data_IF_726373108545
#
_entry.id   IF_726373108545
#
_cell.length_a   1.000
_cell.length_b   1.000
_cell.length_c   1.000
_cell.angle_alpha   90.00
_cell.angle_beta   90.00
_cell.angle_gamma   90.00
#
_symmetry.space_group_name_H-M   'P 1'
#
loop_
_entity.id
_entity.type
_entity.pdbx_description
1 polymer ?
#
# COMPACT_ATOMS: atom_id res chain seq x y z
N UNK A 1 16.96 0.34 -13.60
CA UNK A 1 17.64 1.02 -12.49
C UNK A 1 18.54 2.16 -12.35
N UNK A 2 18.16 2.88 -11.45
CA UNK A 2 18.83 4.51 -11.68
C UNK A 2 20.38 4.60 -11.73
N UNK A 3 21.14 5.33 -12.07
CA UNK A 3 22.66 4.96 -12.01
C UNK A 3 23.16 4.76 -11.03
N UNK A 4 22.98 4.70 -9.78
CA UNK A 4 23.21 4.39 -8.37
C UNK A 4 23.13 2.74 -8.18
N UNK A 5 22.17 1.88 -8.87
CA UNK A 5 21.97 0.58 -8.72
C UNK A 5 21.62 0.23 -7.66
N UNK A 6 21.10 1.14 -6.65
CA UNK A 6 20.20 0.94 -5.23
C UNK A 6 18.88 0.83 -5.69
N UNK A 7 18.24 0.01 -4.71
CA UNK A 7 16.79 0.10 -4.73
C UNK A 7 16.47 0.81 -3.71
N UNK A 8 15.15 1.72 -4.17
CA UNK A 8 14.55 2.72 -3.49
C UNK A 8 13.35 2.84 -3.22
N UNK A 9 12.53 2.10 -2.19
CA UNK A 9 11.16 1.42 -2.36
C UNK A 9 10.13 3.01 -2.44
N UNK A 10 10.37 3.80 -1.50
CA UNK A 10 9.21 4.84 -1.95
C UNK A 10 9.31 5.61 -3.36
N UNK A 11 10.59 5.60 -4.02
CA UNK A 11 10.89 6.25 -5.37
C UNK A 11 10.20 5.24 -6.25
N UNK A 12 10.34 4.21 -6.27
CA UNK A 12 9.35 3.04 -7.12
C UNK A 12 8.14 2.77 -6.60
N UNK A 13 7.36 3.40 -5.59
CA UNK A 13 6.17 3.40 -5.08
C UNK A 13 5.59 4.78 -5.36
N UNK A 14 6.22 5.40 -5.21
CA UNK A 14 5.98 6.71 -5.97
C UNK A 14 5.77 7.19 -7.65
N UNK A 15 6.80 6.54 -7.78
CA UNK A 15 6.94 6.72 -9.32
C UNK A 15 5.36 6.04 -9.95
N UNK A 16 5.45 4.76 -9.44
CA UNK A 16 4.34 3.77 -9.68
C UNK A 16 2.84 4.72 -9.91
N UNK A 17 2.95 4.96 -8.79
CA UNK A 17 1.24 6.03 -8.78
C UNK A 17 1.84 6.94 -9.50
N UNK A 18 2.69 7.76 -9.66
CA UNK A 18 2.37 9.09 -10.68
C UNK A 18 1.77 8.57 -12.16
N UNK A 19 2.64 7.43 -12.38
CA UNK A 19 2.42 6.43 -13.70
C UNK A 19 1.18 6.32 -14.24
N UNK A 20 0.12 5.39 -12.73
CA UNK A 20 -0.86 5.08 -12.40
C UNK A 20 -2.08 6.31 -12.64
N UNK A 21 -1.76 7.54 -12.62
CA UNK A 21 -2.13 8.68 -13.11
C UNK A 21 -3.10 8.95 -11.23
N UNK A 22 -2.48 8.73 -10.17
CA UNK A 22 -3.33 9.01 -9.02
C UNK A 22 -2.39 10.35 -8.66
N UNK A 23 -3.65 11.18 -8.58
CA UNK A 23 -3.79 12.89 -8.02
C UNK A 23 -2.97 13.27 -6.90
N UNK A 24 -3.09 12.45 -5.86
CA UNK A 24 -2.34 12.14 -4.24
C UNK A 24 -1.08 11.30 -4.25
N UNK A 25 -0.69 11.19 -4.94
CA UNK A 25 0.64 9.93 -5.19
C UNK A 25 1.80 10.36 -3.80
N UNK A 26 1.70 10.80 -3.52
CA UNK A 26 2.45 11.42 -2.53
C UNK A 26 1.75 11.03 -0.80
N UNK A 27 0.76 11.77 -1.15
CA UNK A 27 -0.39 11.43 0.25
C UNK A 27 -0.38 9.73 0.26
N UNK A 28 -0.42 8.68 -1.01
CA UNK A 28 -0.53 7.74 -1.00
C UNK A 28 0.91 6.88 -0.52
N UNK A 29 1.74 7.22 -1.41
CA UNK A 29 3.04 6.83 -0.35
C UNK A 29 2.60 7.28 1.27
N UNK A 30 2.31 8.31 1.56
CA UNK A 30 2.73 8.38 3.54
C UNK A 30 1.50 7.33 3.57
N UNK A 31 0.32 7.37 3.26
CA UNK A 31 0.07 6.30 3.23
C UNK A 31 0.17 5.03 3.68
N UNK A 32 1.01 4.11 2.78
CA UNK A 32 1.57 3.31 2.12
C UNK A 32 2.77 2.80 3.99
N UNK A 33 3.68 4.35 3.79
CA UNK A 33 4.65 4.21 5.05
C UNK A 33 4.20 3.74 6.11
N UNK A 34 2.77 4.24 6.42
CA UNK A 34 2.11 4.11 7.97
C UNK A 34 2.04 2.97 7.99
N UNK A 35 0.90 2.52 6.76
CA UNK A 35 0.30 0.47 7.03
C UNK A 35 1.71 -0.04 7.03
N UNK A 36 2.72 -0.16 6.36
CA UNK A 36 3.79 -0.61 6.82
C UNK A 36 3.96 -0.77 8.35
N UNK A 37 4.36 0.64 8.73
CA UNK A 37 4.60 0.79 10.56
C UNK A 37 3.97 -0.26 11.17
N UNK A 38 2.61 0.05 10.81
CA UNK A 38 1.16 -0.47 11.41
C UNK A 38 1.07 -1.56 11.00
N UNK A 39 1.55 -2.61 9.98
CA UNK A 39 1.74 -3.61 9.71
C UNK A 39 2.19 -5.03 10.32
N UNK A 40 1.83 -6.26 11.01
CA UNK A 40 3.26 -6.84 11.14
C UNK A 40 3.27 -7.65 10.12
N UNK A 41 4.75 -8.00 10.16
CA UNK A 41 5.64 -9.04 9.10
C UNK A 41 4.89 -8.69 7.67
N UNK A 42 4.95 -7.76 7.38
CA UNK A 42 4.32 -7.06 6.18
C UNK A 42 2.69 -7.44 5.69
N UNK A 43 1.93 -7.64 7.06
CA UNK A 43 0.22 -8.37 6.85
C UNK A 43 -0.11 -7.15 7.52
N UNK A 44 -1.55 -6.74 6.49
CA UNK A 44 -2.24 -5.16 6.60
C UNK A 44 -3.89 -5.77 6.81
N UNK A 45 -4.76 -5.06 7.62
CA UNK A 45 -5.99 -5.60 7.66
C UNK A 45 -6.52 -4.22 6.92
N UNK A 46 -7.64 -4.49 6.68
CA UNK A 46 -8.67 -3.34 5.95
C UNK A 46 -8.44 -2.14 7.38
N UNK A 47 -9.15 -2.27 8.17
CA UNK A 47 -8.75 -1.66 9.50
C UNK A 47 -7.49 -0.89 9.54
N UNK A 48 -6.26 -1.24 9.46
CA UNK A 48 -5.12 -0.67 9.34
C UNK A 48 -4.88 0.76 8.08
N UNK A 49 -5.61 0.29 7.19
CA UNK A 49 -5.53 0.65 5.62
C UNK A 49 -6.98 2.05 5.62
N UNK A 50 -7.89 1.74 6.72
CA UNK A 50 -8.60 3.02 7.00
C UNK A 50 -8.08 4.13 7.65
N UNK A 51 -7.70 3.55 9.04
CA UNK A 51 -7.20 4.10 10.11
C UNK A 51 -5.89 5.07 9.29
N UNK A 52 -5.00 4.63 8.66
CA UNK A 52 -3.73 5.15 7.68
C UNK A 52 -4.75 6.26 6.87
N UNK A 53 -5.65 6.05 5.75
CA UNK A 53 -6.58 7.37 5.29
C UNK A 53 -7.32 8.03 5.75
N UNK A 54 -7.93 7.34 7.17
CA UNK A 54 -8.38 8.94 8.13
C UNK A 54 -7.16 10.08 8.35
N UNK A 55 -6.13 9.19 8.55
CA UNK A 55 -5.28 10.75 9.25
C UNK A 55 -4.41 11.26 7.87
N UNK A 56 -4.81 10.79 6.56
CA UNK A 56 -4.29 11.31 5.58
C UNK A 56 -5.24 12.17 4.69
N UNK A 57 -6.37 12.24 5.64
CA UNK A 57 -7.55 12.83 4.60
C UNK A 57 -7.89 12.07 3.15
N UNK A 58 -7.55 10.81 2.99
CA UNK A 58 -8.02 9.75 2.15
C UNK A 58 -9.24 8.94 2.06
N UNK A 59 -9.82 8.88 3.35
CA UNK A 59 -10.70 7.62 3.69
C UNK A 59 -11.76 7.78 2.54
N UNK A 60 -12.62 9.01 1.83
CA UNK A 60 -13.50 9.12 0.86
C UNK A 60 -13.15 8.45 -0.13
N UNK A 61 -12.09 7.87 -0.33
CA UNK A 61 -11.12 7.19 -1.56
C UNK A 61 -10.70 6.04 -1.60
N UNK A 62 -10.34 5.24 -0.10
CA UNK A 62 -10.02 4.27 0.25
C UNK A 62 -9.98 3.19 -0.77
N UNK A 63 -11.69 3.11 -1.20
CA UNK A 63 -11.60 1.76 -2.48
C UNK A 63 -10.92 2.40 -3.57
N UNK A 64 -10.47 3.46 -3.79
CA UNK A 64 -9.83 3.98 -5.08
C UNK A 64 -8.19 3.62 -4.91
N UNK A 65 -7.75 3.93 -3.71
CA UNK A 65 -6.41 3.94 -2.99
C UNK A 65 -5.91 2.50 -3.16
N UNK A 66 -7.21 1.56 -2.69
CA UNK A 66 -6.67 -0.31 -2.14
C UNK A 66 -6.60 -0.63 -3.93
N UNK A 67 -7.52 -0.05 -5.01
CA UNK A 67 -7.27 -0.27 -6.11
C UNK A 67 -5.81 -0.03 -6.65
N UNK A 68 -5.57 0.81 -6.76
CA UNK A 68 -3.91 1.36 -7.00
C UNK A 68 -3.08 0.78 -6.31
N UNK A 69 -3.18 0.41 -4.66
CA UNK A 69 -1.82 0.01 -4.47
C UNK A 69 -2.22 -1.38 -4.85
N UNK A 70 -3.04 -2.12 -5.06
CA UNK A 70 -2.90 -3.72 -5.50
C UNK A 70 -2.51 -3.39 -7.20
N UNK A 71 -2.63 -2.33 -8.15
CA UNK A 71 -3.30 -2.48 -9.56
C UNK A 71 -1.12 -2.11 -9.65
N UNK A 72 -0.76 -1.44 -8.75
CA UNK A 72 0.88 -1.30 -8.85
C UNK A 72 2.04 -2.25 -8.28
N UNK A 73 1.23 -3.42 -7.39
CA UNK A 73 1.57 -4.57 -6.87
C UNK A 73 2.38 -4.36 -5.75
N UNK A 74 1.49 -3.17 -4.59
CA UNK A 74 2.64 -2.72 -3.63
C UNK A 74 1.66 -3.85 -2.18
N UNK A 75 0.54 -4.17 -2.66
CA UNK A 75 -0.09 -5.01 -1.75
C UNK A 75 -1.12 -5.97 -2.48
N UNK A 76 -1.26 -7.37 -2.13
CA UNK A 76 -1.84 -8.18 -2.93
C UNK A 76 -2.97 -8.92 -1.29
N UNK A 77 -4.01 -9.46 -2.34
CA UNK A 77 -5.14 -9.93 -1.09
C UNK A 77 -4.66 -11.09 -0.66
N UNK A 78 -4.86 -11.73 0.73
CA UNK A 78 -4.46 -13.04 0.94
C UNK A 78 -5.54 -14.19 1.27
N UNK A 79 -6.05 -14.50 0.26
CA UNK A 79 -7.27 -15.36 0.26
C UNK A 79 -7.54 -16.10 1.51
N UNK A 80 -6.21 -17.03 1.38
CA UNK A 80 -6.02 -18.17 2.41
C UNK A 80 -6.02 -17.72 4.09
N UNK A 81 -5.45 -17.10 4.06
CA UNK A 81 -5.56 -16.09 5.30
C UNK A 81 -6.61 -14.99 5.74
N UNK A 82 -7.26 -15.08 4.96
CA UNK A 82 -8.78 -13.95 5.14
C UNK A 82 -9.82 -15.36 4.97
N UNK A 83 -9.80 -16.73 4.68
CA UNK A 83 -10.61 -17.48 4.71
C UNK A 83 -10.70 -18.10 6.50
N UNK A 84 -9.43 -18.14 6.70
CA UNK A 84 -9.20 -18.74 8.31
C UNK A 84 -9.02 -17.55 9.26
N UNK A 85 -9.03 -15.98 9.03
CA UNK A 85 -9.59 -15.24 10.01
C UNK A 85 -11.02 -14.90 9.79
N UNK A 86 -11.76 -15.05 9.04
CA UNK A 86 -13.05 -14.58 8.97
C UNK A 86 -13.09 -13.09 7.97
N UNK A 87 -11.99 -12.08 7.95
CA UNK A 87 -11.60 -10.86 7.32
C UNK A 87 -11.04 -10.95 6.11
N UNK A 88 -11.13 -9.89 5.32
CA UNK A 88 -10.01 -9.98 4.55
C UNK A 88 -8.90 -9.72 5.13
N UNK A 89 -7.70 -9.89 4.65
CA UNK A 89 -6.23 -9.91 4.66
C UNK A 89 -5.12 -9.78 3.52
N UNK A 90 -4.11 -8.23 3.89
CA UNK A 90 -3.33 -7.76 2.91
C UNK A 90 -2.00 -8.45 3.09
N UNK A 91 -0.81 -8.28 2.24
CA UNK A 91 0.17 -8.67 2.20
C UNK A 91 1.05 -7.32 1.32
N UNK A 92 1.83 -6.58 2.27
CA UNK A 92 2.73 -6.17 1.58
C UNK A 92 4.02 -6.90 0.10
N UNK A 93 4.25 -6.41 -0.82
CA UNK A 93 4.94 -6.88 -1.35
C UNK A 93 6.42 -7.05 -0.52
N UNK A 94 7.04 -8.23 -0.48
CA UNK A 94 8.51 -8.26 0.09
C UNK A 94 9.66 -6.99 -0.82
N UNK A 95 9.26 -7.05 -1.86
CA UNK A 95 10.92 -6.27 -2.04
C UNK A 95 10.75 -4.68 -2.08
N UNK A 96 9.13 -4.49 -1.06
CA UNK A 96 9.56 -2.95 -0.78
C UNK A 96 9.67 -2.48 0.84
N UNK A 97 10.19 -3.21 1.16
CA UNK A 97 11.42 -3.76 2.63
C UNK A 97 12.65 -2.84 2.38
#
# INVERSE_FOLDING_TARGET
>A
AEESGEWNPNYAVERCLKEAGEKEAEKVLDLFNMVKEMGERGVVTPDILEKAAEKLSLISRIGTVIAELKGCGIISPCLREATKRGTLIYEVNPSLY
#
